data_IF_959666158243
#
_entry.id   IF_959666158243
#
_cell.length_a   1.000
_cell.length_b   1.000
_cell.length_c   1.000
_cell.angle_alpha   90.00
_cell.angle_beta   90.00
_cell.angle_gamma   90.00
#
_symmetry.space_group_name_H-M   'P 1'
#
loop_
_entity.id
_entity.type
_entity.pdbx_description
1 polymer ?
#
# COMPACT_ATOMS: atom_id res chain seq x y z
N UNK A 1 -14.76 -7.50 -20.13
CA UNK A 1 -13.62 -5.80 -19.96
C UNK A 1 -13.50 -6.44 -18.92
N UNK A 2 -12.20 -6.94 -18.38
CA UNK A 2 -12.01 -6.64 -17.29
C UNK A 2 -11.74 -5.41 -16.64
N UNK A 3 -12.21 -4.97 -15.72
CA UNK A 3 -12.29 -3.45 -14.92
C UNK A 3 -10.78 -2.98 -14.84
N UNK A 4 -9.68 -2.33 -15.25
CA UNK A 4 -8.72 -2.21 -15.25
C UNK A 4 -8.95 -1.01 -14.02
N UNK A 5 -8.61 -1.52 -12.55
CA UNK A 5 -8.47 -0.60 -11.50
C UNK A 5 -7.68 0.28 -11.37
N UNK A 6 -7.57 1.15 -13.03
CA UNK A 6 -6.26 2.27 -12.45
C UNK A 6 -6.56 2.85 -11.77
N UNK A 7 -6.43 3.51 -10.40
CA UNK A 7 -5.77 4.24 -9.59
C UNK A 7 -4.95 5.31 -10.31
N UNK A 8 -5.23 6.36 -10.56
CA UNK A 8 -4.42 7.56 -11.24
C UNK A 8 -3.98 8.16 -9.98
N UNK A 9 -2.66 7.80 -9.39
CA UNK A 9 -2.20 7.73 -8.04
C UNK A 9 -1.24 8.94 -7.93
N UNK A 10 -0.33 9.13 -6.69
CA UNK A 10 0.46 9.53 -6.95
C UNK A 10 1.82 9.19 -7.99
N UNK A 11 2.53 9.49 -8.82
CA UNK A 11 3.81 9.22 -9.56
C UNK A 11 4.97 8.81 -9.16
N UNK A 12 5.51 7.84 -9.26
CA UNK A 12 7.12 7.32 -8.96
C UNK A 12 7.13 7.26 -7.18
N UNK A 13 6.00 6.65 -6.91
CA UNK A 13 6.10 6.24 -5.53
C UNK A 13 6.92 5.27 -4.75
N UNK A 14 8.02 4.60 -4.52
CA UNK A 14 8.62 4.11 -3.80
C UNK A 14 7.84 3.11 -3.59
N UNK A 15 8.15 1.85 -3.76
CA UNK A 15 7.63 0.91 -3.06
C UNK A 15 7.92 0.89 -1.70
N UNK A 16 7.30 0.82 -0.63
CA UNK A 16 6.65 1.06 0.81
C UNK A 16 5.52 0.34 1.41
N UNK A 17 5.74 0.06 2.61
CA UNK A 17 4.88 -0.47 4.08
C UNK A 17 4.59 0.55 4.64
N UNK A 18 3.13 1.14 5.03
CA UNK A 18 2.65 1.85 5.57
C UNK A 18 1.45 1.04 6.58
N UNK A 19 1.44 2.18 7.73
CA UNK A 19 0.45 2.16 8.34
C UNK A 19 -0.46 3.18 8.15
N UNK A 20 -1.97 2.65 8.31
CA UNK A 20 -3.04 3.37 8.08
C UNK A 20 -2.75 5.21 8.98
N UNK A 21 -2.83 6.05 8.22
CA UNK A 21 -3.23 7.09 9.30
C UNK A 21 -3.83 6.96 9.98
N UNK A 22 -4.17 7.85 10.79
CA UNK A 22 -5.49 8.07 12.03
C UNK A 22 -6.34 8.82 11.24
N UNK A 23 -5.59 9.61 9.87
CA UNK A 23 -6.12 10.90 9.56
C UNK A 23 -7.43 10.20 8.67
N UNK A 24 -7.52 9.25 8.18
CA UNK A 24 -8.66 8.66 7.47
C UNK A 24 -8.47 8.35 5.79
N UNK A 25 -7.19 9.18 5.60
CA UNK A 25 -7.27 8.79 4.03
C UNK A 25 -6.82 7.63 3.94
N UNK A 26 -6.09 6.50 4.53
CA UNK A 26 -6.02 5.33 4.22
C UNK A 26 -7.23 4.30 4.69
N UNK A 27 -8.43 5.32 4.81
CA UNK A 27 -9.49 4.11 5.61
C UNK A 27 -10.23 3.01 4.40
N UNK A 28 -9.89 1.98 5.25
CA UNK A 28 -10.63 0.78 4.68
C UNK A 28 -11.66 0.34 4.45
N UNK A 29 -12.80 1.59 4.50
CA UNK A 29 -14.04 1.58 4.65
C UNK A 29 -14.56 0.23 5.65
N UNK A 30 -13.71 0.03 6.85
CA UNK A 30 -13.97 -0.73 8.03
C UNK A 30 -13.18 -2.25 7.45
N UNK A 31 -12.53 -2.00 6.67
CA UNK A 31 -12.03 -3.14 6.68
C UNK A 31 -10.98 -4.22 7.59
N UNK A 32 -10.70 -5.46 8.33
CA UNK A 32 -9.93 -5.18 9.13
C UNK A 32 -7.76 -5.43 8.30
N UNK A 33 -7.05 -4.79 9.15
CA UNK A 33 -6.27 -4.94 9.08
C UNK A 33 -4.79 -4.21 9.34
N UNK A 34 -3.55 -4.58 9.38
CA UNK A 34 -2.18 -3.73 10.15
C UNK A 34 -1.60 -2.66 8.83
N UNK A 35 -2.06 -2.88 8.00
CA UNK A 35 -1.15 -2.29 6.85
C UNK A 35 -0.86 -2.21 5.30
N UNK A 36 -0.60 -2.17 4.74
CA UNK A 36 -0.70 -2.04 3.38
C UNK A 36 0.75 -2.05 2.47
N UNK A 37 0.90 -2.45 1.23
CA UNK A 37 2.07 -2.46 -0.11
C UNK A 37 1.58 -1.34 -1.05
N UNK A 38 2.20 -0.42 -1.04
CA UNK A 38 2.28 0.85 -1.67
C UNK A 38 3.15 0.75 -2.88
N UNK A 39 2.82 1.06 -3.95
CA UNK A 39 4.14 1.65 -4.87
C UNK A 39 3.90 2.30 -6.58
N UNK A 40 4.56 2.62 -7.10
CA UNK A 40 4.00 3.31 -8.40
C UNK A 40 4.79 3.76 -9.61
N UNK A 41 4.73 3.57 -10.54
CA UNK A 41 5.56 3.81 -11.22
C UNK A 41 5.95 5.26 -11.80
N UNK A 42 6.88 5.92 -13.07
CA UNK A 42 6.77 7.28 -13.21
C UNK A 42 5.59 7.93 -14.17
N UNK A 43 4.43 6.77 -14.57
CA UNK A 43 3.24 6.98 -15.08
C UNK A 43 2.34 7.07 -14.19
N UNK A 44 2.15 6.78 -13.18
CA UNK A 44 1.21 6.91 -11.76
C UNK A 44 0.63 5.57 -12.05
N UNK A 45 1.01 4.56 -12.63
CA UNK A 45 0.62 3.15 -12.52
C UNK A 45 0.86 2.37 -11.49
N UNK A 46 0.20 2.13 -10.41
CA UNK A 46 0.09 1.73 -8.84
C UNK A 46 -0.49 0.97 -8.34
N UNK A 47 -0.29 0.19 -7.10
CA UNK A 47 -0.99 -0.72 -6.66
C UNK A 47 -1.13 -0.13 -5.23
N UNK A 48 -2.12 -0.96 -4.69
CA UNK A 48 -2.18 -1.22 -2.95
C UNK A 48 -2.46 -2.35 -2.55
N UNK A 49 -2.00 -3.25 -1.69
CA UNK A 49 -2.31 -4.70 -0.96
C UNK A 49 -2.15 -4.35 0.09
N UNK A 50 -3.41 -4.36 0.72
CA UNK A 50 -3.96 -4.58 1.86
C UNK A 50 -3.39 -6.22 2.54
N UNK A 51 -2.63 -5.35 3.74
CA UNK A 51 -1.76 -6.27 4.89
C UNK A 51 -2.97 -6.69 5.53
N UNK A 52 -3.13 -7.78 6.75
CA UNK A 52 -3.71 -8.31 7.76
C UNK A 52 -3.20 -9.02 8.58
N UNK A 53 -2.29 -9.16 8.38
CA UNK A 53 -1.06 -10.18 9.21
C UNK A 53 0.00 -9.15 10.04
N UNK A 54 -0.04 -9.16 11.12
CA UNK A 54 0.92 -8.15 11.74
C UNK A 54 2.51 -9.08 11.44
N UNK A 55 2.29 -10.35 11.41
CA UNK A 55 3.74 -10.71 10.79
C UNK A 55 4.40 -10.55 9.47
N UNK A 56 3.11 -10.63 8.70
CA UNK A 56 3.30 -10.23 7.32
C UNK A 56 3.69 -8.67 7.32
N UNK A 57 3.29 -8.16 8.01
CA UNK A 57 3.77 -6.63 7.79
C UNK A 57 5.07 -6.07 8.59
N UNK A 58 5.69 -6.88 9.89
CA UNK A 58 7.00 -6.35 10.46
C UNK A 58 7.74 -7.16 9.48
N UNK A 59 7.57 -8.48 8.26
CA UNK A 59 8.68 -8.69 7.62
C UNK A 59 8.63 -7.97 6.50
N UNK A 60 7.91 -7.59 5.74
CA UNK A 60 7.71 -6.30 4.88
C UNK A 60 8.62 -4.92 5.21
N UNK A 61 8.43 -4.47 6.20
CA UNK A 61 8.85 -3.48 7.01
C UNK A 61 10.06 -3.53 6.99
N UNK A 62 10.69 -4.60 7.65
CA UNK A 62 12.32 -5.15 7.74
C UNK A 62 12.87 -5.06 6.47
N UNK A 63 12.28 -5.53 5.79
CA UNK A 63 12.91 -5.89 4.04
C UNK A 63 13.21 -4.47 3.45
N UNK A 64 12.20 -3.93 3.70
CA UNK A 64 11.93 -2.61 2.76
C UNK A 64 12.72 -1.58 3.41
N UNK A 65 13.06 -1.72 4.73
CA UNK A 65 14.00 -0.76 5.61
C UNK A 65 15.37 -1.02 5.25
N UNK A 66 15.79 -1.67 4.47
CA UNK A 66 17.55 -2.20 4.66
C UNK A 66 17.49 -1.88 2.78
N UNK A 67 16.75 -0.80 2.44
CA UNK A 67 17.34 -0.17 0.89
C UNK A 67 18.14 1.41 1.34
#
# INVERSE_FOLDING_TARGET
MTKEITWKGERGRLLQVCRPCPCGCDDRGGRPGVGYLTGSDEEGNGFTVWIESEEVYQRLERLLALE
#
